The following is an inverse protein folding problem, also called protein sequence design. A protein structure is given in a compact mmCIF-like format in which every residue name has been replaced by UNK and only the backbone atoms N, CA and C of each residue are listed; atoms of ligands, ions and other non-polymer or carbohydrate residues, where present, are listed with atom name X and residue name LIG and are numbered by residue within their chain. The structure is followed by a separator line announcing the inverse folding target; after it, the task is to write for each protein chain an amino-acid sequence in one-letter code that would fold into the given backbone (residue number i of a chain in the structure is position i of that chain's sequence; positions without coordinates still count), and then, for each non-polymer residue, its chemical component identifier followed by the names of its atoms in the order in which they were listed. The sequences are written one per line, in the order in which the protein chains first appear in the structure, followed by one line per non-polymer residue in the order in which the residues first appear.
data_IF_822969329852
#
_entry.id   IF_822969329852
#
_cell.length_a   1.000
_cell.length_b   1.000
_cell.length_c   1.000
_cell.angle_alpha   90.00
_cell.angle_beta   90.00
_cell.angle_gamma   90.00
#
_symmetry.space_group_name_H-M   'P 1'
#
loop_
_entity.id
_entity.type
_entity.pdbx_description
1 polymer ?
#
# COMPACT_ATOMS: atom_id res chain seq x y z
N UNK A 1 -12.71 18.50 -9.07
CA UNK A 1 -11.50 18.80 -7.65
C UNK A 1 -11.61 17.53 -6.79
N UNK A 2 -13.21 17.61 -6.20
CA UNK A 2 -13.65 16.70 -5.13
C UNK A 2 -13.03 15.35 -5.38
N UNK A 3 -13.60 14.73 -6.65
CA UNK A 3 -12.98 13.07 -7.23
C UNK A 3 -11.67 12.97 -7.03
N UNK A 4 -10.92 13.91 -7.64
CA UNK A 4 -9.31 13.46 -7.57
C UNK A 4 -8.50 13.24 -6.59
N UNK A 5 -9.25 14.21 -5.23
CA UNK A 5 -8.54 14.23 -3.97
C UNK A 5 -9.15 12.86 -3.59
N UNK A 6 -10.28 12.70 -3.53
CA UNK A 6 -11.43 11.16 -2.91
C UNK A 6 -9.86 10.28 -3.45
N UNK A 7 -9.57 10.04 -4.95
CA UNK A 7 -8.76 8.66 -5.27
C UNK A 7 -7.48 8.98 -4.62
N UNK A 8 -7.16 10.14 -4.89
CA UNK A 8 -5.50 10.14 -4.05
C UNK A 8 -5.75 10.24 -2.59
N UNK A 9 -6.87 10.44 -1.49
CA UNK A 9 -6.53 9.87 -0.33
C UNK A 9 -6.96 8.12 -0.72
N UNK A 10 -7.36 7.57 -1.54
CA UNK A 10 -7.61 6.29 -1.46
C UNK A 10 -6.50 4.88 -2.07
N UNK A 11 -5.72 6.05 -2.62
CA UNK A 11 -4.71 5.00 -3.27
C UNK A 11 -3.19 5.36 -2.30
N UNK A 12 -3.46 6.77 -1.31
CA UNK A 12 -2.43 6.77 -0.04
C UNK A 12 -2.54 5.76 1.07
N UNK A 13 -3.91 5.06 1.60
CA UNK A 13 -4.06 4.60 2.39
C UNK A 13 -3.80 3.00 1.89
N UNK A 14 -4.24 2.93 0.48
CA UNK A 14 -3.58 1.02 -0.12
C UNK A 14 -2.49 1.14 -0.23
N UNK A 15 -1.53 2.58 -0.41
CA UNK A 15 -0.07 2.37 -0.32
C UNK A 15 0.80 2.11 0.76
N UNK A 16 -0.35 2.69 1.80
CA UNK A 16 0.18 2.46 3.13
C UNK A 16 0.21 1.36 4.00
N UNK A 17 -1.34 1.18 3.70
CA UNK A 17 -1.36 -0.19 3.82
C UNK A 17 -0.17 -1.75 3.22
N UNK A 18 0.04 -1.46 1.91
CA UNK A 18 0.72 -2.56 1.77
C UNK A 18 2.52 -1.93 2.34
N UNK A 19 2.81 -0.98 1.94
CA UNK A 19 4.13 -0.71 2.58
C UNK A 19 3.82 -1.08 4.48
N UNK A 20 2.89 -0.93 4.52
CA UNK A 20 2.97 -1.70 6.51
C UNK A 20 3.19 -3.33 6.42
N UNK A 21 2.46 -3.94 5.66
CA UNK A 21 2.17 -5.05 5.26
C UNK A 21 3.69 -5.82 5.26
N UNK A 22 4.40 -5.15 4.00
CA UNK A 22 5.53 -5.29 3.43
C UNK A 22 6.81 -5.48 4.68
N UNK A 23 6.11 -4.96 5.65
CA UNK A 23 7.51 -5.13 6.13
C UNK A 23 7.26 -6.01 7.35
N UNK A 24 6.34 -6.60 7.45
CA UNK A 24 6.01 -7.71 7.88
C UNK A 24 6.83 -9.09 7.25
N UNK A 25 7.09 -10.39 7.90
CA UNK A 25 7.68 -11.28 7.87
C UNK A 25 6.90 -12.12 6.69
N UNK A 26 5.62 -11.70 6.74
CA UNK A 26 4.96 -12.48 5.42
C UNK A 26 5.44 -11.73 4.32
N UNK A 27 5.45 -10.20 4.23
CA UNK A 27 5.36 -9.44 3.40
C UNK A 27 6.80 -9.17 2.65
N UNK A 28 7.84 -9.42 3.66
CA UNK A 28 9.56 -9.88 2.98
C UNK A 28 9.65 -10.89 2.66
N UNK A 29 9.01 -12.72 2.81
CA UNK A 29 9.12 -13.48 2.40
C UNK A 29 8.51 -13.14 0.59
N UNK A 30 7.27 -12.71 0.70
CA UNK A 30 6.70 -12.49 -0.66
C UNK A 30 7.66 -11.55 -1.68
N UNK A 31 7.74 -10.65 -1.40
CA UNK A 31 8.83 -10.06 -1.72
C UNK A 31 10.12 -10.74 -2.79
N UNK A 32 10.72 -11.18 -1.52
CA UNK A 32 11.56 -12.62 -1.95
C UNK A 32 11.79 -13.20 -2.67
N UNK A 33 10.31 -14.04 -2.91
CA UNK A 33 9.63 -14.51 -4.14
C UNK A 33 9.23 -14.16 -4.93
N UNK A 34 9.23 -12.28 -5.58
CA UNK A 34 8.52 -11.41 -6.77
C UNK A 34 9.56 -11.70 -7.60
#
# INVERSE_FOLDING_TARGET
MGALIGLFCIMAVVGSAIAIWLNTKFGKKWLESL
#
